data_IF_764862070242
#
_entry.id   IF_764862070242
#
_cell.length_a   1.000
_cell.length_b   1.000
_cell.length_c   1.000
_cell.angle_alpha   90.00
_cell.angle_beta   90.00
_cell.angle_gamma   90.00
#
_symmetry.space_group_name_H-M   'P 1'
#
loop_
_entity.id
_entity.type
_entity.pdbx_description
1 polymer ?
#
# COMPACT_ATOMS: atom_id res chain seq x y z
N UNK A 1 -50.15 10.16 -36.68
CA UNK A 1 -49.59 10.93 -35.68
C UNK A 1 -49.59 10.03 -34.21
N UNK A 2 -48.52 9.68 -33.80
CA UNK A 2 -47.33 10.11 -33.61
C UNK A 2 -46.34 9.33 -33.18
N UNK A 3 -45.27 8.81 -33.32
CA UNK A 3 -44.26 8.30 -32.47
C UNK A 3 -43.99 9.23 -30.95
N UNK A 4 -43.29 8.27 -30.25
CA UNK A 4 -41.89 8.88 -28.91
C UNK A 4 -42.71 7.45 -27.77
N UNK A 5 -41.60 7.27 -27.41
CA UNK A 5 -40.26 6.84 -27.48
C UNK A 5 -39.54 7.28 -26.33
N UNK A 6 -39.28 6.04 -25.46
CA UNK A 6 -39.41 6.02 -23.79
C UNK A 6 -39.00 4.86 -23.67
N UNK A 7 -37.88 4.12 -24.14
CA UNK A 7 -37.60 2.66 -23.08
C UNK A 7 -36.04 2.13 -23.50
N UNK A 8 -34.90 3.31 -22.99
CA UNK A 8 -33.80 2.77 -23.12
C UNK A 8 -32.57 3.63 -22.25
N UNK A 9 -33.10 3.43 -21.00
CA UNK A 9 -31.88 4.28 -20.41
C UNK A 9 -31.77 3.92 -18.61
N UNK A 10 -32.31 2.39 -18.43
CA UNK A 10 -32.03 2.39 -16.91
C UNK A 10 -30.97 0.97 -16.74
N UNK A 11 -30.37 0.62 -18.09
CA UNK A 11 -29.43 -0.62 -17.76
C UNK A 11 -28.06 -0.16 -17.76
N UNK A 12 -27.91 0.80 -18.38
CA UNK A 12 -26.51 1.53 -18.36
C UNK A 12 -26.14 2.06 -16.81
N UNK A 13 -27.35 2.56 -16.14
CA UNK A 13 -26.29 3.12 -14.68
C UNK A 13 -26.00 2.05 -13.81
N UNK A 14 -26.92 0.82 -13.56
CA UNK A 14 -26.63 0.03 -12.78
C UNK A 14 -25.39 -1.30 -13.07
N UNK A 15 -24.57 -1.04 -14.48
CA UNK A 15 -23.30 -1.95 -15.29
C UNK A 15 -22.51 -0.58 -14.75
N UNK A 16 -22.41 0.33 -14.93
CA UNK A 16 -20.97 1.13 -14.55
C UNK A 16 -21.24 1.72 -13.00
N UNK A 17 -22.13 1.60 -12.39
CA UNK A 17 -22.10 1.36 -10.60
C UNK A 17 -21.04 0.07 -10.49
N UNK A 18 -21.50 -1.49 -11.12
CA UNK A 18 -20.83 -2.38 -10.20
C UNK A 18 -19.33 -2.03 -11.13
N UNK A 19 -19.08 -1.72 -12.39
CA UNK A 19 -17.51 -1.29 -13.32
C UNK A 19 -17.29 -0.81 -11.90
N UNK A 20 -17.62 0.62 -11.29
CA UNK A 20 -16.76 1.80 -10.45
C UNK A 20 -16.62 0.94 -9.82
N UNK A 21 -17.56 0.51 -8.88
CA UNK A 21 -17.15 -0.37 -7.65
C UNK A 21 -16.09 -1.80 -7.58
N UNK A 22 -16.04 -2.20 -8.48
CA UNK A 22 -14.71 -3.35 -9.20
C UNK A 22 -13.18 -2.34 -8.73
N UNK A 23 -13.69 -1.72 -10.25
CA UNK A 23 -12.47 -0.48 -9.67
C UNK A 23 -12.00 -0.58 -8.81
N UNK A 24 -12.31 0.50 -7.50
CA UNK A 24 -12.62 1.59 -6.10
C UNK A 24 -11.94 0.12 -5.68
N UNK A 25 -12.73 -1.26 -5.44
CA UNK A 25 -12.05 -2.32 -4.39
C UNK A 25 -10.94 -2.73 -5.25
N UNK A 26 -10.83 -3.13 -6.32
CA UNK A 26 -9.71 -3.54 -7.41
C UNK A 26 -7.93 -2.66 -6.67
N UNK A 27 -8.69 -1.71 -6.60
CA UNK A 27 -7.78 -0.43 -6.29
C UNK A 27 -7.18 -0.51 -4.89
N UNK A 28 -8.34 -0.50 -3.80
CA UNK A 28 -8.45 -1.27 -2.32
C UNK A 28 -7.62 -2.07 -2.26
N UNK A 29 -7.72 -3.64 -2.51
CA UNK A 29 -7.92 -4.49 -2.70
C UNK A 29 -5.69 -5.34 -2.97
N UNK A 30 -5.32 -4.07 -3.76
CA UNK A 30 -4.21 -4.47 -3.76
C UNK A 30 -3.66 -5.51 -4.82
N UNK A 31 -4.69 -6.69 -5.53
CA UNK A 31 -4.80 -7.75 -5.98
C UNK A 31 -4.03 -8.08 -7.08
N UNK A 32 -3.89 -7.37 -7.74
CA UNK A 32 -3.24 -7.09 -9.40
C UNK A 32 -1.70 -6.76 -9.21
N UNK A 33 -1.00 -7.05 -9.60
CA UNK A 33 0.10 -6.62 -9.78
C UNK A 33 0.44 -5.53 -10.11
N UNK A 34 -0.38 -5.16 -11.72
CA UNK A 34 -0.49 -3.80 -11.84
C UNK A 34 -0.41 -2.75 -10.97
N UNK A 35 -1.57 -2.92 -10.77
CA UNK A 35 -2.32 -2.35 -9.28
C UNK A 35 -1.56 -2.17 -7.99
N UNK A 36 -0.91 -3.31 -7.54
CA UNK A 36 -0.07 -3.03 -6.82
C UNK A 36 1.49 -2.26 -6.95
N UNK A 37 2.49 -2.33 -8.20
CA UNK A 37 3.12 -1.59 -8.55
C UNK A 37 2.81 -0.01 -8.61
N UNK A 38 1.36 0.25 -8.97
CA UNK A 38 0.57 1.65 -9.22
C UNK A 38 0.76 2.58 -7.99
N UNK A 39 0.40 1.32 -6.73
CA UNK A 39 0.13 2.04 -5.88
C UNK A 39 1.20 1.82 -5.01
N UNK A 40 2.07 1.20 -4.78
CA UNK A 40 3.28 0.83 -4.38
C UNK A 40 4.08 2.31 -4.70
N UNK A 41 4.97 1.98 -5.70
CA UNK A 41 5.12 3.25 -6.56
C UNK A 41 4.60 4.89 -6.32
N UNK A 42 3.61 4.81 -6.38
CA UNK A 42 3.29 6.21 -5.79
C UNK A 42 2.84 6.26 -4.78
N UNK A 43 3.09 5.72 -3.87
CA UNK A 43 3.36 5.81 -2.04
C UNK A 43 4.82 6.24 -1.86
N UNK A 44 5.61 5.24 -2.61
CA UNK A 44 6.83 5.79 -2.51
C UNK A 44 7.65 7.03 -3.05
N UNK A 45 6.92 7.46 -4.12
CA UNK A 45 7.22 8.94 -4.57
C UNK A 45 6.71 9.97 -3.88
N UNK A 46 5.58 9.66 -3.68
CA UNK A 46 4.95 10.65 -2.57
C UNK A 46 6.56 10.97 -1.36
N UNK A 47 6.51 9.99 -0.57
CA UNK A 47 7.16 9.90 0.32
C UNK A 47 8.78 10.33 0.42
N UNK A 48 9.12 10.30 -0.89
CA UNK A 48 9.98 10.81 -1.37
C UNK A 48 10.31 12.53 -1.85
N UNK A 49 9.24 12.96 -2.25
CA UNK A 49 8.93 13.91 -2.50
C UNK A 49 8.51 14.94 -1.13
N UNK A 50 7.94 14.13 -0.11
CA UNK A 50 7.30 15.06 1.22
C UNK A 50 8.56 14.98 1.93
N UNK A 51 9.00 16.30 2.10
CA UNK A 51 10.21 16.89 3.24
C UNK A 51 10.01 15.93 4.68
N UNK A 52 10.93 15.59 4.88
CA UNK A 52 11.27 15.05 6.00
C UNK A 52 10.59 15.49 7.54
N UNK A 53 10.86 17.22 6.99
CA UNK A 53 10.51 18.07 8.26
C UNK A 53 8.78 18.28 8.52
N UNK A 54 8.08 18.26 7.61
CA UNK A 54 6.62 17.85 7.82
C UNK A 54 6.36 16.74 8.63
N UNK A 55 6.80 15.82 8.72
CA UNK A 55 6.46 14.59 9.17
C UNK A 55 6.61 14.48 10.84
N UNK A 56 7.68 15.62 10.90
CA UNK A 56 8.18 15.46 12.37
C UNK A 56 6.95 16.16 13.13
N UNK A 57 6.59 17.09 12.87
CA UNK A 57 5.21 17.97 13.64
C UNK A 57 4.34 17.16 13.50
N UNK A 58 4.03 16.06 12.64
CA UNK A 58 2.79 14.93 12.97
C UNK A 58 3.30 14.40 14.59
N UNK A 59 2.10 14.72 15.24
CA UNK A 59 1.95 13.92 16.76
C UNK A 59 1.92 12.26 16.21
N UNK A 60 2.85 12.26 17.00
CA UNK A 60 3.01 10.49 17.36
C UNK A 60 1.86 10.12 18.26
N UNK A 61 0.46 10.29 17.78
CA UNK A 61 -0.66 9.74 18.36
C UNK A 61 -0.58 8.86 17.30
N UNK A 62 -0.45 7.60 18.24
CA UNK A 62 -0.64 5.98 17.27
C UNK A 62 -1.80 6.00 18.01
N UNK A 63 -3.16 5.81 17.30
CA UNK A 63 -4.10 5.48 18.03
C UNK A 63 -4.13 4.21 18.22
N UNK A 64 -3.28 2.90 18.22
CA UNK A 64 -3.02 1.97 18.43
C UNK A 64 -2.10 1.28 20.26
N UNK A 65 -1.42 2.69 19.93
CA UNK A 65 -0.87 2.97 21.33
C UNK A 65 -1.94 3.62 22.48
N UNK A 66 -1.81 4.61 22.32
CA UNK A 66 -2.72 5.36 22.74
C UNK A 66 -4.47 4.60 23.70
N UNK A 67 -5.12 4.25 22.39
CA UNK A 67 -6.06 3.52 22.57
C UNK A 67 -6.36 1.71 22.39
N UNK A 68 -5.64 1.41 21.58
CA UNK A 68 -5.64 0.21 21.23
C UNK A 68 -5.04 -0.94 22.74
N UNK A 69 -3.89 -0.55 22.53
CA UNK A 69 -3.17 -0.96 23.67
C UNK A 69 -3.40 -1.38 24.98
N UNK A 70 -3.92 0.29 25.88
CA UNK A 70 -4.51 -0.30 27.07
C UNK A 70 -6.21 -0.89 26.64
N UNK A 71 -7.04 -1.06 26.06
CA UNK A 71 -8.25 -1.60 26.26
C UNK A 71 -7.86 -3.35 25.70
N UNK A 72 -6.75 -3.52 24.74
CA UNK A 72 -6.47 -5.15 25.27
C UNK A 72 -6.25 -6.03 26.20
N UNK A 73 -5.12 -4.93 26.96
CA UNK A 73 -4.18 -5.17 27.93
C UNK A 73 -4.54 -4.67 29.02
N UNK A 74 -5.43 -4.13 29.07
CA UNK A 74 -6.01 -3.02 30.78
C UNK A 74 -5.05 -2.37 31.07
N UNK A 75 -4.02 -1.85 30.74
CA UNK A 75 -2.97 -0.90 31.05
C UNK A 75 -1.91 -1.69 31.34
N UNK A 76 -1.48 -3.10 31.64
CA UNK A 76 -0.45 -3.22 31.42
C UNK A 76 0.22 -3.38 30.19
N UNK A 77 1.79 -2.95 30.50
CA UNK A 77 2.43 -2.99 28.81
C UNK A 77 2.98 -4.72 29.32
N UNK A 78 3.54 -5.16 28.40
CA UNK A 78 4.27 -6.20 27.86
C UNK A 78 5.90 -6.12 28.45
N UNK A 79 6.55 -7.07 29.03
CA UNK A 79 7.76 -6.48 29.44
C UNK A 79 8.82 -7.40 29.09
N UNK A 80 8.10 -8.47 27.82
CA UNK A 80 8.92 -9.31 26.57
C UNK A 80 8.25 -8.90 25.15
N UNK A 81 9.28 -9.31 24.68
CA UNK A 81 8.59 -9.19 23.15
C UNK A 81 8.31 -7.99 21.72
N UNK A 82 7.81 -8.06 21.33
CA UNK A 82 7.66 -7.04 19.73
C UNK A 82 6.98 -5.64 20.52
N UNK A 83 5.56 -6.11 21.53
CA UNK A 83 5.21 -5.03 22.54
C UNK A 83 5.73 -4.47 23.84
N UNK A 84 6.69 -4.81 23.83
CA UNK A 84 7.81 -4.60 24.83
C UNK A 84 7.46 -2.89 25.26
N UNK A 85 6.91 -2.58 26.33
CA UNK A 85 7.17 -1.40 27.15
C UNK A 85 6.25 -0.67 26.54
N UNK A 86 5.13 -1.17 25.70
CA UNK A 86 3.89 -0.80 24.94
C UNK A 86 4.51 0.15 23.65
N UNK A 87 5.68 -0.28 23.18
CA UNK A 87 6.67 0.17 21.75
C UNK A 87 5.41 -0.52 20.77
N UNK A 88 4.42 0.06 19.62
CA UNK A 88 4.02 0.04 18.79
C UNK A 88 4.87 0.36 17.99
N UNK A 89 5.01 -1.02 16.96
CA UNK A 89 5.96 -1.76 16.43
C UNK A 89 6.11 -0.78 14.96
N UNK A 90 4.62 -0.20 14.76
CA UNK A 90 4.19 0.60 13.35
C UNK A 90 4.39 2.11 13.64
N UNK A 91 4.28 2.90 15.13
CA UNK A 91 4.65 4.08 14.70
C UNK A 91 6.04 4.67 14.36
N UNK A 92 5.91 5.78 13.41
CA UNK A 92 6.83 6.24 13.11
C UNK A 92 7.41 5.72 11.92
N UNK A 93 6.81 4.77 11.30
CA UNK A 93 6.95 3.65 9.92
C UNK A 93 6.89 4.29 8.73
N UNK A 94 6.29 5.70 8.68
CA UNK A 94 5.93 6.38 7.50
C UNK A 94 7.18 7.95 7.24
N UNK A 95 7.37 7.98 8.74
CA UNK A 95 9.13 8.89 9.43
C UNK A 95 9.76 8.29 9.03
N UNK A 96 9.90 7.38 8.92
CA UNK A 96 11.23 6.44 9.09
C UNK A 96 11.29 5.96 7.81
N UNK A 97 10.73 5.75 6.93
CA UNK A 97 10.60 5.20 5.54
C UNK A 97 10.56 6.54 4.61
N UNK A 98 10.47 7.82 5.04
CA UNK A 98 10.60 9.10 4.60
C UNK A 98 12.08 9.22 4.98
N UNK A 99 12.50 9.45 5.69
CA UNK A 99 14.03 9.26 6.10
C UNK A 99 15.20 8.45 5.51
N UNK A 100 14.66 7.46 5.20
CA UNK A 100 14.91 6.26 4.29
C UNK A 100 15.01 6.65 3.02
N UNK A 101 14.18 7.46 2.59
CA UNK A 101 14.16 7.52 0.86
C UNK A 101 14.93 9.20 0.39
N UNK A 102 14.97 10.02 1.81
CA UNK A 102 16.05 10.87 1.88
C UNK A 102 17.57 10.89 2.60
N UNK A 103 17.82 9.85 2.76
CA UNK A 103 19.58 9.31 2.44
C UNK A 103 19.88 9.41 4.17
N UNK A 104 18.76 9.75 5.31
CA UNK A 104 19.22 9.46 6.58
C UNK A 104 18.84 8.41 7.33
N UNK A 105 19.58 7.39 7.12
CA UNK A 105 20.27 5.81 7.86
C UNK A 105 19.58 5.97 8.81
N UNK A 106 21.00 6.85 9.98
CA UNK A 106 20.59 6.77 11.43
C UNK A 106 19.18 7.77 11.84
N UNK A 107 18.91 8.53 11.19
CA UNK A 107 17.65 8.91 11.91
C UNK A 107 16.42 7.98 11.35
N UNK A 108 16.57 7.38 10.26
CA UNK A 108 15.49 6.26 9.68
C UNK A 108 15.50 4.63 11.37
N UNK A 109 16.74 4.63 11.67
CA UNK A 109 16.86 3.49 13.14
C UNK A 109 16.51 3.77 13.81
N UNK A 110 16.31 5.02 14.38
CA UNK A 110 15.75 5.79 15.45
C UNK A 110 14.60 5.96 15.59
N UNK A 111 13.96 5.99 14.50
CA UNK A 111 12.75 6.72 14.26
C UNK A 111 11.82 4.97 14.13
N UNK A 112 12.45 4.24 13.81
CA UNK A 112 12.07 2.48 13.92
C UNK A 112 12.73 1.09 13.26
N UNK A 113 13.42 0.83 13.92
CA UNK A 113 14.14 -0.22 13.55
C UNK A 113 13.74 -1.21 12.14
N UNK A 114 12.29 -1.43 12.09
CA UNK A 114 11.95 -2.39 11.42
C UNK A 114 11.34 -1.68 10.07
N UNK A 115 11.70 -0.30 10.04
CA UNK A 115 12.11 0.73 8.37
C UNK A 115 12.67 -0.53 7.14
N UNK A 116 13.78 -0.89 7.85
CA UNK A 116 14.89 -1.34 6.79
C UNK A 116 14.20 -3.33 6.51
N UNK A 117 13.41 -3.80 7.13
CA UNK A 117 13.07 -4.64 6.94
C UNK A 117 11.66 -4.33 6.03
N UNK A 118 10.77 -3.49 6.50
CA UNK A 118 9.72 -3.56 5.55
C UNK A 118 9.77 -2.85 4.24
N UNK A 119 11.13 -1.73 4.31
CA UNK A 119 11.45 -1.41 2.62
C UNK A 119 11.87 -2.76 1.80
N UNK A 120 12.60 -3.23 2.39
CA UNK A 120 13.20 -4.39 1.71
C UNK A 120 12.39 -5.38 0.99
N UNK A 121 11.10 -5.55 2.12
CA UNK A 121 9.89 -6.38 1.98
C UNK A 121 9.03 -5.76 0.66
N UNK A 122 9.18 -4.63 0.76
CA UNK A 122 8.56 -4.10 -0.41
C UNK A 122 9.29 -3.70 -1.58
N UNK A 123 10.08 -3.46 -1.86
CA UNK A 123 11.56 -3.23 -2.89
C UNK A 123 11.32 -4.79 -3.59
N UNK A 124 11.90 -5.62 -2.47
CA UNK A 124 11.20 -7.35 -3.08
C UNK A 124 10.19 -7.49 -4.12
N UNK A 125 9.13 -7.44 -3.05
CA UNK A 125 7.65 -7.29 -3.77
C UNK A 125 7.50 -6.59 -5.09
N UNK A 126 7.82 -5.39 -5.08
CA UNK A 126 7.89 -4.80 -6.46
C UNK A 126 8.49 -5.26 -7.91
N UNK A 127 10.15 -5.62 -7.63
CA UNK A 127 10.85 -6.43 -8.50
C UNK A 127 10.16 -8.07 -8.85
N UNK A 128 9.36 -8.82 -8.14
CA UNK A 128 8.58 -9.53 -7.98
C UNK A 128 7.47 -9.71 -9.24
N UNK A 129 7.04 -8.81 -8.94
CA UNK A 129 5.62 -8.42 -9.71
C UNK A 129 6.01 -7.57 -10.91
N UNK A 130 7.08 -6.94 -11.39
CA UNK A 130 7.73 -5.98 -12.46
C UNK A 130 8.27 -7.42 -13.19
N UNK A 131 9.24 -8.21 -12.37
CA UNK A 131 9.34 -9.86 -13.42
C UNK A 131 7.80 -10.80 -13.73
N UNK A 132 6.89 -10.51 -13.30
CA UNK A 132 5.77 -11.35 -13.61
C UNK A 132 4.93 -10.69 -14.85
N UNK A 133 4.96 -9.15 -14.51
CA UNK A 133 4.42 -8.56 -15.47
C UNK A 133 5.26 -8.42 -16.81
N UNK A 134 6.81 -8.71 -16.71
CA UNK A 134 7.23 -8.78 -17.71
C UNK A 134 7.10 -9.85 -18.73
N UNK A 135 7.04 -10.75 -17.86
CA UNK A 135 7.24 -12.55 -18.44
C UNK A 135 5.41 -12.80 -18.74
N UNK A 136 5.10 -11.95 -18.37
CA UNK A 136 3.43 -12.06 -19.16
C UNK A 136 3.25 -11.23 -20.45
N UNK A 137 4.56 -9.99 -20.63
CA UNK A 137 3.94 -9.19 -21.96
C UNK A 137 4.88 -9.95 -22.81
N UNK A 138 6.01 -10.68 -22.46
CA UNK A 138 6.50 -11.54 -23.56
C UNK A 138 6.01 -12.72 -23.66
N UNK A 139 5.47 -13.51 -23.12
CA UNK A 139 4.61 -14.36 -23.06
C UNK A 139 3.28 -14.08 -24.03
N UNK A 140 2.58 -12.83 -24.28
CA UNK A 140 1.79 -12.51 -25.13
C UNK A 140 2.57 -11.60 -26.57
N UNK A 141 3.55 -11.51 -26.69
CA UNK A 141 4.40 -10.95 -28.02
C UNK A 141 4.87 -12.53 -28.68
N UNK A 142 5.61 -13.55 -27.79
CA UNK A 142 5.99 -14.48 -28.41
C UNK A 142 5.09 -15.67 -28.08
N UNK A 143 3.47 -15.41 -28.58
CA UNK A 143 2.75 -17.04 -28.77
C UNK A 143 3.44 -18.38 -29.25
N UNK A 144 4.29 -18.42 -30.37
CA UNK A 144 4.78 -19.55 -31.11
C UNK A 144 5.92 -20.43 -29.74
N UNK A 145 6.34 -20.15 -28.60
CA UNK A 145 7.22 -20.21 -27.78
C UNK A 145 6.51 -21.14 -26.95
N UNK A 146 4.86 -21.27 -26.74
CA UNK A 146 3.99 -21.49 -25.46
C UNK A 146 3.22 -22.93 -26.15
N UNK A 147 3.67 -23.18 -27.70
CA UNK A 147 3.16 -24.52 -27.89
C UNK A 147 4.23 -25.31 -27.90
N UNK A 148 5.87 -25.45 -27.52
CA UNK A 148 6.52 -26.41 -27.25
C UNK A 148 6.70 -26.78 -26.20
N UNK A 149 5.85 -26.83 -25.30
CA UNK A 149 5.97 -27.46 -23.52
C UNK A 149 4.97 -28.28 -23.32
#
# INVERSE_FOLDING_TARGET
>A
MGRLGLNFFPLNISIAANKVKKIIFDFLSFNTPKIRIFNLSSILLFLAILPTDYLSYLPSGCIFKNFILPLIFNKNCLDTGILAGCSCPACGMTRALSRLMHGDFKGAYNCNRFVFIVFSIMGFLLILDLIKLTRKRYQKVNPQQQSCK
#
